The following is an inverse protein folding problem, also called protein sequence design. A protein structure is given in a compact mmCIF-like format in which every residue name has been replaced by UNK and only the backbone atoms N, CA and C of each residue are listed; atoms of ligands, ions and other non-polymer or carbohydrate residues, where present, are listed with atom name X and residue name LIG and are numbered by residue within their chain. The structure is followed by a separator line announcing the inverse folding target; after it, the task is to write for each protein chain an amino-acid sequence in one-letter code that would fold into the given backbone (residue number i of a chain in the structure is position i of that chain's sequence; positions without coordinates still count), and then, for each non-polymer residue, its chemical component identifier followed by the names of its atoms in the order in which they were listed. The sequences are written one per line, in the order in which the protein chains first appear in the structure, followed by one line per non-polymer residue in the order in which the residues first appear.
data_IF_011400118158
#
_entry.id   IF_011400118158
#
_cell.length_a   1.000
_cell.length_b   1.000
_cell.length_c   1.000
_cell.angle_alpha   90.00
_cell.angle_beta   90.00
_cell.angle_gamma   90.00
#
_symmetry.space_group_name_H-M   'P 1'
#
loop_
_entity.id
_entity.type
_entity.pdbx_description
1 polymer ?
#
# COMPACT_ATOMS: atom_id res chain seq x y z
N UNK A 1 -50.16 -15.07 15.34
CA UNK A 1 -48.55 -14.95 15.10
C UNK A 1 -48.14 -13.39 16.29
N UNK A 2 -48.87 -13.02 17.27
CA UNK A 2 -48.70 -12.14 18.41
C UNK A 2 -48.71 -13.34 19.77
N UNK A 3 -49.12 -13.80 19.47
CA UNK A 3 -49.16 -14.65 20.86
C UNK A 3 -47.95 -15.56 21.09
N UNK A 4 -47.53 -15.79 19.86
CA UNK A 4 -46.13 -16.98 20.23
C UNK A 4 -45.09 -15.93 20.30
N UNK A 5 -44.96 -14.67 19.52
CA UNK A 5 -44.18 -14.08 20.34
C UNK A 5 -44.04 -12.94 21.89
N UNK A 6 -45.00 -13.11 22.58
CA UNK A 6 -45.78 -12.55 23.82
C UNK A 6 -45.47 -13.45 24.89
N UNK A 7 -45.74 -15.03 24.32
CA UNK A 7 -44.95 -16.35 24.98
C UNK A 7 -43.56 -16.39 25.29
N UNK A 8 -42.97 -16.27 24.16
CA UNK A 8 -41.33 -15.95 23.77
C UNK A 8 -41.23 -15.24 24.92
N UNK A 9 -41.17 -14.02 24.80
CA UNK A 9 -40.77 -12.67 25.66
C UNK A 9 -40.94 -12.98 27.32
N UNK A 10 -42.16 -13.93 27.47
CA UNK A 10 -42.63 -14.30 28.74
C UNK A 10 -41.39 -15.26 29.71
N UNK A 11 -41.36 -16.27 28.82
CA UNK A 11 -39.95 -17.37 28.67
C UNK A 11 -38.91 -16.81 28.95
N UNK A 12 -38.36 -15.77 28.08
CA UNK A 12 -37.09 -14.99 28.17
C UNK A 12 -36.51 -13.84 29.24
N UNK A 13 -37.76 -13.34 29.63
CA UNK A 13 -37.64 -12.75 30.61
C UNK A 13 -37.96 -13.34 31.97
N UNK A 14 -38.29 -15.15 32.41
CA UNK A 14 -37.96 -15.99 33.10
C UNK A 14 -37.27 -16.36 33.43
N UNK A 15 -35.79 -16.25 32.17
CA UNK A 15 -34.58 -17.14 32.25
C UNK A 15 -33.72 -15.86 32.03
N UNK A 16 -33.47 -14.74 33.13
CA UNK A 16 -32.61 -13.86 32.35
C UNK A 16 -31.35 -13.83 31.99
N UNK A 17 -30.72 -15.01 32.37
CA UNK A 17 -29.55 -14.73 31.77
C UNK A 17 -29.47 -16.13 30.68
N UNK A 18 -30.25 -16.73 30.29
CA UNK A 18 -30.36 -17.35 28.82
C UNK A 18 -30.80 -16.92 27.51
N UNK A 19 -31.75 -15.45 28.16
CA UNK A 19 -31.82 -14.53 27.11
C UNK A 19 -31.14 -13.87 25.56
N UNK A 20 -30.18 -13.67 26.86
CA UNK A 20 -28.98 -12.83 25.29
C UNK A 20 -28.75 -13.80 24.45
N UNK A 21 -28.07 -15.04 24.96
CA UNK A 21 -27.33 -16.53 24.34
C UNK A 21 -28.70 -16.41 23.43
N UNK A 22 -30.04 -16.76 23.52
CA UNK A 22 -30.88 -17.01 22.55
C UNK A 22 -30.96 -16.22 21.75
N UNK A 23 -30.56 -14.97 22.04
CA UNK A 23 -30.96 -14.14 20.62
C UNK A 23 -29.68 -14.00 19.95
N UNK A 24 -28.37 -13.97 20.47
CA UNK A 24 -26.85 -13.72 19.60
C UNK A 24 -27.18 -14.95 18.90
N UNK A 25 -27.37 -16.57 19.62
CA UNK A 25 -27.69 -17.63 18.46
C UNK A 25 -28.53 -17.08 17.58
N UNK A 26 -30.07 -16.91 17.30
CA UNK A 26 -30.47 -16.77 16.06
C UNK A 26 -29.66 -15.23 15.25
N UNK A 27 -29.25 -14.34 15.80
CA UNK A 27 -28.54 -13.60 15.10
C UNK A 27 -27.36 -14.59 14.56
N UNK A 28 -26.27 -15.29 15.28
CA UNK A 28 -25.79 -15.84 14.05
C UNK A 28 -25.78 -16.65 13.17
N UNK A 29 -27.15 -17.47 13.20
CA UNK A 29 -27.93 -18.28 12.55
C UNK A 29 -28.13 -17.74 11.60
N UNK A 30 -29.06 -16.52 11.65
CA UNK A 30 -29.34 -15.85 10.14
C UNK A 30 -28.34 -15.02 9.44
N UNK A 31 -27.02 -14.67 10.70
CA UNK A 31 -25.82 -14.62 9.43
C UNK A 31 -25.55 -15.49 8.56
N UNK A 32 -25.41 -16.83 9.28
CA UNK A 32 -24.69 -17.69 8.41
C UNK A 32 -25.75 -18.34 7.63
N UNK A 33 -27.23 -18.11 7.58
CA UNK A 33 -28.25 -18.69 6.43
C UNK A 33 -28.45 -17.49 5.68
N UNK A 34 -27.71 -16.16 5.79
CA UNK A 34 -27.46 -15.04 4.67
C UNK A 34 -26.70 -15.40 3.97
N UNK A 35 -25.71 -15.66 4.50
CA UNK A 35 -24.20 -15.97 3.77
C UNK A 35 -24.66 -17.34 2.83
N UNK A 36 -25.18 -18.22 3.05
CA UNK A 36 -24.66 -19.33 2.81
C UNK A 36 -26.20 -18.66 1.71
N UNK A 37 -27.11 -18.08 1.62
CA UNK A 37 -28.65 -17.57 0.47
C UNK A 37 -27.64 -16.97 -0.15
N UNK A 38 -27.08 -15.80 -0.22
CA UNK A 38 -26.65 -15.01 -0.37
C UNK A 38 -25.62 -15.30 -1.86
N UNK A 39 -24.59 -16.24 -1.44
CA UNK A 39 -23.74 -16.99 -2.12
C UNK A 39 -24.10 -17.88 -2.57
N UNK A 40 -25.16 -18.47 -2.64
CA UNK A 40 -26.40 -19.45 -3.73
C UNK A 40 -26.45 -18.80 -4.76
N UNK A 41 -27.40 -17.47 -4.36
CA UNK A 41 -28.35 -16.72 -4.99
C UNK A 41 -27.81 -15.45 -6.21
N UNK A 42 -26.24 -15.13 -5.38
CA UNK A 42 -25.10 -14.54 -6.36
C UNK A 42 -25.10 -15.39 -7.64
N UNK A 43 -24.29 -16.51 -7.64
CA UNK A 43 -23.72 -17.76 -8.17
C UNK A 43 -24.82 -17.79 -9.29
N UNK A 44 -26.00 -18.30 -8.84
CA UNK A 44 -27.47 -18.52 -9.50
C UNK A 44 -27.52 -17.34 -10.70
N UNK A 45 -28.05 -16.14 -9.96
CA UNK A 45 -28.51 -15.08 -10.79
C UNK A 45 -27.21 -14.81 -11.55
N UNK A 46 -26.37 -14.56 -10.80
CA UNK A 46 -25.60 -13.81 -11.60
C UNK A 46 -24.77 -14.93 -12.91
N UNK A 47 -24.81 -16.16 -12.73
CA UNK A 47 -24.66 -16.60 -13.92
C UNK A 47 -25.98 -17.04 -14.77
N UNK A 48 -26.72 -16.92 -14.51
CA UNK A 48 -28.24 -16.70 -15.77
C UNK A 48 -28.09 -15.38 -16.06
N UNK A 49 -27.61 -14.41 -15.51
CA UNK A 49 -27.56 -13.06 -16.48
C UNK A 49 -26.99 -13.31 -16.97
N UNK A 50 -25.63 -13.73 -17.70
CA UNK A 50 -24.37 -13.34 -18.15
C UNK A 50 -24.83 -14.24 -19.25
N UNK A 51 -25.01 -15.47 -18.95
CA UNK A 51 -25.48 -16.10 -20.44
C UNK A 51 -26.31 -15.46 -21.08
N UNK A 52 -26.81 -14.27 -20.78
CA UNK A 52 -27.42 -13.68 -21.85
C UNK A 52 -27.05 -12.65 -22.62
N UNK A 53 -25.86 -11.89 -21.37
CA UNK A 53 -25.38 -10.34 -22.05
C UNK A 53 -23.61 -11.73 -22.59
N UNK A 54 -23.69 -10.99 -24.06
CA UNK A 54 -22.41 -11.65 -24.35
C UNK A 54 -21.04 -10.01 -24.16
N UNK A 55 -20.91 -10.09 -23.12
CA UNK A 55 -19.68 -8.59 -23.11
C UNK A 55 -18.69 -9.09 -21.77
N UNK A 56 -17.47 -9.01 -22.37
CA UNK A 56 -16.02 -9.24 -21.55
C UNK A 56 -15.77 -8.62 -20.31
N UNK A 57 -16.78 -7.70 -20.06
CA UNK A 57 -17.02 -7.29 -18.74
C UNK A 57 -17.76 -8.24 -18.04
N UNK A 58 -18.53 -8.54 -18.10
CA UNK A 58 -19.73 -9.84 -17.51
C UNK A 58 -18.29 -10.89 -16.90
N UNK A 59 -17.74 -11.50 -18.05
CA UNK A 59 -16.60 -12.71 -17.77
C UNK A 59 -15.63 -12.13 -16.59
N UNK A 60 -15.31 -11.10 -16.53
CA UNK A 60 -13.89 -10.49 -16.09
C UNK A 60 -14.93 -10.33 -14.23
N UNK A 61 -16.14 -9.51 -14.49
CA UNK A 61 -17.12 -9.90 -13.52
C UNK A 61 -17.21 -11.27 -12.16
N UNK A 62 -17.10 -11.97 -13.35
CA UNK A 62 -17.74 -13.72 -12.44
C UNK A 62 -16.40 -14.30 -12.00
N UNK A 63 -15.50 -14.19 -12.94
CA UNK A 63 -14.15 -14.68 -12.83
C UNK A 63 -13.30 -13.98 -11.63
N UNK A 64 -13.74 -12.38 -11.25
CA UNK A 64 -13.29 -11.72 -10.10
C UNK A 64 -13.83 -11.99 -9.22
N UNK A 65 -12.69 -11.82 -8.00
CA UNK A 65 -13.20 -11.96 -6.58
C UNK A 65 -14.63 -11.19 -6.04
N UNK A 66 -14.76 -10.02 -6.71
CA UNK A 66 -16.13 -9.27 -6.33
C UNK A 66 -17.01 -9.98 -5.36
N UNK A 67 -17.26 -10.59 -6.73
CA UNK A 67 -18.94 -11.34 -6.20
C UNK A 67 -19.00 -11.98 -5.00
N UNK A 68 -17.85 -12.71 -4.56
CA UNK A 68 -16.95 -13.83 -3.26
C UNK A 68 -17.24 -12.67 -2.75
N UNK A 69 -16.87 -11.32 -2.45
CA UNK A 69 -16.34 -10.48 -1.61
C UNK A 69 -17.85 -9.86 -1.38
N UNK A 70 -18.77 -9.43 -2.57
CA UNK A 70 -20.07 -8.64 -1.98
C UNK A 70 -20.83 -9.68 -1.24
N UNK A 71 -20.54 -11.63 -1.25
CA UNK A 71 -21.62 -12.08 -0.74
C UNK A 71 -21.57 -12.35 0.64
N UNK A 72 -20.62 -11.28 1.17
CA UNK A 72 -19.76 -11.54 2.93
C UNK A 72 -20.16 -10.26 3.40
N UNK A 73 -21.36 -9.27 2.87
CA UNK A 73 -21.78 -7.92 3.13
C UNK A 73 -22.88 -8.84 3.85
N UNK A 74 -23.64 -9.39 3.15
CA UNK A 74 -24.98 -9.72 3.87
C UNK A 74 -25.11 -10.40 5.42
N UNK A 75 -24.29 -11.20 5.56
CA UNK A 75 -24.12 -11.79 7.12
C UNK A 75 -22.96 -10.60 7.95
N UNK A 76 -22.31 -9.64 6.92
CA UNK A 76 -21.68 -8.51 8.33
C UNK A 76 -23.14 -7.54 8.65
N UNK A 77 -23.86 -6.88 7.50
CA UNK A 77 -24.86 -6.48 7.79
C UNK A 77 -26.07 -7.08 8.79
N UNK A 78 -26.51 -7.86 8.93
CA UNK A 78 -27.21 -8.89 9.33
C UNK A 78 -26.53 -8.50 10.97
N UNK A 79 -25.17 -9.31 11.44
CA UNK A 79 -24.10 -8.97 12.41
C UNK A 79 -24.41 -7.36 13.01
N UNK A 80 -24.69 -6.41 11.85
CA UNK A 80 -24.31 -4.93 12.16
C UNK A 80 -25.52 -4.73 12.83
N UNK A 81 -26.74 -4.88 12.55
CA UNK A 81 -28.22 -4.40 13.15
C UNK A 81 -28.61 -5.09 14.18
N UNK A 82 -27.98 -6.54 14.15
CA UNK A 82 -28.32 -7.41 15.13
C UNK A 82 -27.03 -7.12 16.07
N UNK A 83 -26.79 -6.08 16.30
CA UNK A 83 -25.12 -6.24 17.36
C UNK A 83 -25.33 -6.63 19.08
N UNK A 84 -26.96 -5.11 19.26
CA UNK A 84 -27.70 -4.85 20.30
C UNK A 84 -28.02 -6.92 20.90
N UNK A 85 -27.82 -7.73 19.79
CA UNK A 85 -28.40 -8.76 20.41
C UNK A 85 -27.74 -9.70 21.16
N UNK A 86 -26.10 -9.45 20.90
CA UNK A 86 -25.23 -10.37 21.31
C UNK A 86 -24.76 -9.92 22.38
N UNK A 87 -24.14 -10.78 23.49
CA UNK A 87 -23.45 -10.74 24.89
C UNK A 87 -22.41 -9.96 24.36
N UNK A 88 -22.06 -8.94 25.55
CA UNK A 88 -20.75 -8.47 25.83
C UNK A 88 -20.59 -6.78 25.75
N UNK A 89 -19.32 -6.54 26.16
CA UNK A 89 -20.09 -4.99 25.57
C UNK A 89 -20.15 -4.32 24.93
N UNK A 90 -21.40 -3.64 24.59
CA UNK A 90 -22.23 -3.41 23.42
C UNK A 90 -21.07 -2.37 22.95
N UNK A 91 -20.30 -1.78 23.28
CA UNK A 91 -19.85 -0.21 22.74
C UNK A 91 -18.63 -1.31 21.72
N UNK A 92 -18.16 -2.79 22.05
CA UNK A 92 -17.01 -2.83 21.81
C UNK A 92 -17.36 -3.88 20.73
N UNK A 93 -18.43 -4.88 20.65
CA UNK A 93 -19.06 -5.29 20.17
C UNK A 93 -19.40 -4.34 18.82
N UNK A 94 -19.68 -3.41 18.90
CA UNK A 94 -20.62 -2.49 17.90
C UNK A 94 -19.37 -1.88 17.16
N UNK A 95 -17.94 -1.41 17.44
CA UNK A 95 -16.99 -1.32 17.03
C UNK A 95 -16.48 -2.12 16.32
N UNK A 96 -16.31 -3.50 16.78
CA UNK A 96 -15.71 -5.03 16.12
C UNK A 96 -16.86 -5.11 15.20
N UNK A 97 -18.15 -5.25 14.78
CA UNK A 97 -18.97 -5.32 13.62
C UNK A 97 -18.84 -4.13 12.63
N UNK A 98 -18.79 -3.08 13.03
CA UNK A 98 -18.76 -2.05 12.12
C UNK A 98 -17.45 -1.98 11.14
N UNK A 99 -16.10 -2.50 12.35
CA UNK A 99 -14.80 -2.45 11.83
C UNK A 99 -14.80 -3.53 10.61
N UNK A 100 -15.53 -4.89 11.03
CA UNK A 100 -15.72 -5.92 10.32
C UNK A 100 -16.25 -5.49 8.96
N UNK A 101 -17.49 -4.70 8.66
CA UNK A 101 -18.54 -4.07 7.69
C UNK A 101 -17.57 -3.31 7.01
N UNK A 102 -16.22 -2.28 7.50
CA UNK A 102 -15.04 -1.48 7.33
C UNK A 102 -14.53 -2.23 6.56
N UNK A 103 -13.90 -3.54 7.04
CA UNK A 103 -12.86 -4.72 5.97
C UNK A 103 -13.56 -4.95 5.16
N UNK A 104 -14.78 -5.55 5.16
CA UNK A 104 -15.40 -6.29 3.75
C UNK A 104 -15.61 -4.88 2.81
N UNK A 105 -15.94 -3.70 3.12
CA UNK A 105 -15.93 -2.44 2.13
C UNK A 105 -14.32 -2.69 1.64
N UNK A 106 -13.57 -2.62 2.56
CA UNK A 106 -12.48 -2.16 1.56
C UNK A 106 -11.97 -3.63 0.67
N UNK A 107 -11.88 -4.60 1.34
CA UNK A 107 -11.57 -6.15 0.48
C UNK A 107 -12.69 -5.96 -0.87
N UNK A 108 -14.12 -5.45 -1.24
CA UNK A 108 -14.43 -4.98 -2.08
C UNK A 108 -14.23 -4.64 -3.41
N UNK A 109 -13.96 -3.05 -2.70
CA UNK A 109 -13.15 -2.19 -3.51
C UNK A 109 -11.56 -2.26 -4.09
N UNK A 110 -10.73 -3.54 -3.47
CA UNK A 110 -9.28 -3.79 -3.60
C UNK A 110 -10.01 -4.94 -5.07
N UNK A 111 -11.14 -5.45 -4.58
CA UNK A 111 -11.67 -6.34 -6.02
C UNK A 111 -12.21 -5.88 -7.04
N UNK A 112 -13.36 -4.46 -7.21
CA UNK A 112 -12.94 -3.98 -8.36
C UNK A 112 -12.30 -3.29 -8.97
N UNK A 113 -11.36 -2.69 -7.89
CA UNK A 113 -9.83 -2.47 -8.37
C UNK A 113 -9.39 -3.48 -9.98
N UNK A 114 -9.24 -4.29 -9.23
CA UNK A 114 -8.46 -5.86 -9.93
C UNK A 114 -9.43 -5.98 -11.11
N UNK A 115 -10.44 -6.14 -11.30
CA UNK A 115 -11.29 -6.36 -12.31
C UNK A 115 -11.68 -5.03 -13.09
N UNK A 116 -11.47 -3.87 -12.93
CA UNK A 116 -11.00 -2.71 -13.46
C UNK A 116 -9.90 -2.97 -14.63
N UNK A 117 -8.48 -3.37 -13.68
CA UNK A 117 -7.49 -3.57 -14.35
C UNK A 117 -7.40 -4.90 -15.42
N UNK A 118 -8.39 -5.61 -14.89
CA UNK A 118 -8.18 -6.77 -15.97
C UNK A 118 -9.12 -6.51 -17.30
N UNK A 119 -10.14 -5.63 -17.18
CA UNK A 119 -10.61 -5.06 -18.15
C UNK A 119 -10.17 -4.37 -19.12
N UNK A 120 -9.50 -2.90 -18.31
CA UNK A 120 -8.32 -2.18 -18.81
C UNK A 120 -7.12 -3.19 -19.95
N UNK A 121 -6.55 -4.21 -19.27
CA UNK A 121 -5.74 -4.87 -20.20
C UNK A 121 -6.16 -5.27 -21.69
N UNK A 122 -7.53 -6.39 -21.13
CA UNK A 122 -8.65 -6.90 -22.47
C UNK A 122 -8.75 -5.65 -23.29
N UNK A 123 -9.04 -4.54 -22.95
CA UNK A 123 -9.25 -3.38 -24.09
C UNK A 123 -7.74 -2.64 -24.48
N UNK A 124 -6.91 -2.78 -23.92
CA UNK A 124 -5.37 -2.01 -24.03
C UNK A 124 -4.53 -3.07 -24.66
N UNK A 125 -4.69 -4.68 -24.81
CA UNK A 125 -3.95 -5.37 -25.65
C UNK A 125 -2.93 -4.25 -27.05
N UNK A 126 -3.97 -3.75 -26.92
CA UNK A 126 -3.29 -2.56 -28.30
C UNK A 126 -2.73 -0.91 -27.89
N UNK A 127 -2.18 -0.96 -26.46
CA UNK A 127 -1.36 0.00 -26.16
C UNK A 127 -0.66 -0.31 -24.68
N UNK A 128 0.69 0.04 -25.10
CA UNK A 128 2.07 -0.47 -24.78
C UNK A 128 2.11 0.28 -23.34
N UNK A 129 1.15 0.59 -22.56
CA UNK A 129 1.16 1.65 -21.26
C UNK A 129 1.18 0.71 -20.10
N UNK A 130 2.29 0.89 -18.93
CA UNK A 130 1.91 0.38 -17.86
C UNK A 130 0.53 0.25 -16.87
N UNK A 131 -0.11 0.07 -17.20
CA UNK A 131 -1.85 0.34 -16.37
C UNK A 131 -1.71 -0.38 -15.20
N UNK A 132 -1.21 -1.74 -15.40
CA UNK A 132 -0.97 -2.44 -14.03
C UNK A 132 0.03 -1.68 -13.12
N UNK A 133 0.92 -1.02 -13.43
CA UNK A 133 2.06 -0.34 -12.28
C UNK A 133 1.04 0.48 -11.91
N UNK A 134 0.31 1.33 -12.52
CA UNK A 134 -0.62 2.35 -11.94
C UNK A 134 -1.37 1.79 -10.92
N UNK A 135 -2.62 1.23 -11.34
CA UNK A 135 -4.03 0.19 -10.46
C UNK A 135 -3.44 -0.23 -9.32
N UNK A 136 -1.59 -0.50 -9.30
CA UNK A 136 -1.22 -1.17 -8.25
C UNK A 136 -0.63 -0.52 -7.20
N UNK A 137 -0.49 0.91 -7.51
CA UNK A 137 -0.23 2.16 -6.52
C UNK A 137 -1.57 2.69 -6.15
N UNK A 138 -2.45 2.70 -7.21
CA UNK A 138 -3.63 3.65 -6.07
C UNK A 138 -4.65 2.20 -5.41
N UNK A 139 -4.35 0.79 -5.66
CA UNK A 139 -4.67 -0.43 -4.69
C UNK A 139 -4.06 0.03 -3.14
N UNK A 140 -2.34 0.31 -3.39
CA UNK A 140 -1.55 0.06 -2.27
C UNK A 140 -2.17 1.45 -1.78
N UNK A 141 -2.13 2.65 -1.90
CA UNK A 141 -3.08 4.06 -0.97
C UNK A 141 -4.45 3.83 -1.10
N UNK A 142 -5.55 2.89 -1.60
CA UNK A 142 -6.48 2.78 -0.79
C UNK A 142 -6.66 1.48 0.04
N UNK A 143 -5.92 0.48 0.26
CA UNK A 143 -5.44 -0.30 1.18
C UNK A 143 -4.89 0.56 2.65
N UNK A 144 -3.74 1.09 2.66
CA UNK A 144 -3.01 2.19 3.52
C UNK A 144 -4.95 2.74 3.90
N UNK A 145 -5.10 3.95 3.52
CA UNK A 145 -6.42 4.57 3.70
C UNK A 145 -7.41 4.00 4.42
N UNK A 146 -7.89 2.65 3.30
CA UNK A 146 -8.70 1.51 4.48
C UNK A 146 -8.71 1.15 5.41
N UNK A 147 -7.11 0.70 5.18
CA UNK A 147 -7.24 0.11 7.15
C UNK A 147 -6.83 0.88 7.70
N UNK A 148 -5.92 2.28 7.82
CA UNK A 148 -6.54 2.96 8.72
C UNK A 148 -7.96 3.55 9.11
N UNK A 149 -8.37 3.39 8.59
CA UNK A 149 -10.08 3.83 8.81
C UNK A 149 -11.05 2.72 9.46
N UNK A 150 -10.32 1.31 9.39
CA UNK A 150 -11.02 0.17 9.74
C UNK A 150 -10.18 0.46 11.21
N UNK A 151 -9.02 0.33 11.65
CA UNK A 151 -8.57 0.63 12.65
C UNK A 151 -8.65 1.49 13.61
N UNK A 152 -9.67 2.58 12.84
CA UNK A 152 -9.90 4.34 13.39
C UNK A 152 -11.25 3.61 14.07
N UNK A 153 -12.49 2.89 13.45
CA UNK A 153 -13.61 2.23 13.72
C UNK A 153 -13.27 1.03 14.93
N UNK A 154 -12.42 0.43 14.84
CA UNK A 154 -12.13 -0.65 15.40
C UNK A 154 -11.49 0.00 17.02
N UNK A 155 -10.83 0.98 17.00
CA UNK A 155 -10.36 1.57 18.29
C UNK A 155 -11.21 2.60 18.54
N UNK A 156 -12.30 2.88 17.84
CA UNK A 156 -13.55 3.51 18.27
C UNK A 156 -13.15 5.85 18.34
N UNK A 157 -11.49 5.66 17.84
CA UNK A 157 -10.80 6.82 17.83
C UNK A 157 -11.14 7.91 15.92
N UNK A 158 -11.10 8.44 16.02
CA UNK A 158 -10.34 9.62 14.84
C UNK A 158 -9.53 8.97 14.43
N UNK A 159 -9.91 8.70 12.78
CA UNK A 159 -8.83 8.75 12.04
C UNK A 159 -7.59 9.41 11.82
N UNK A 160 -7.66 10.74 12.56
CA UNK A 160 -6.84 12.22 12.40
C UNK A 160 -6.07 11.73 13.28
N UNK A 161 -6.26 11.25 14.49
CA UNK A 161 -5.22 10.99 15.71
C UNK A 161 -4.29 9.20 15.31
N UNK A 162 -5.30 8.50 14.36
CA UNK A 162 -4.41 7.34 14.34
C UNK A 162 -2.98 8.01 13.37
N UNK A 163 -3.67 8.69 12.48
CA UNK A 163 -3.03 9.20 11.18
C UNK A 163 -1.51 10.66 11.92
N UNK A 164 -1.88 10.78 12.56
CA UNK A 164 -1.10 11.34 13.25
C UNK A 164 -0.16 11.27 14.22
N UNK A 165 -0.36 9.81 15.28
CA UNK A 165 0.29 9.28 15.75
C UNK A 165 1.15 8.61 14.48
N UNK A 166 1.05 7.74 13.57
CA UNK A 166 1.88 7.14 11.95
C UNK A 166 2.37 8.09 11.83
N UNK A 167 2.13 9.65 11.51
CA UNK A 167 2.62 10.29 11.11
C UNK A 167 3.70 11.32 11.57
N UNK A 168 3.82 10.99 13.09
CA UNK A 168 4.83 11.32 13.85
C UNK A 168 6.04 10.35 14.11
N UNK A 169 5.47 9.13 13.86
CA UNK A 169 6.10 8.20 14.05
C UNK A 169 7.29 7.95 12.88
N UNK A 170 6.38 8.31 11.76
CA UNK A 170 7.07 8.11 10.06
C UNK A 170 8.12 9.31 10.42
N UNK A 171 7.69 10.74 10.81
CA UNK A 171 8.92 11.77 11.17
C UNK A 171 9.88 11.87 11.74
N UNK A 172 10.33 10.78 13.13
CA UNK A 172 11.04 10.33 13.78
C UNK A 172 12.14 9.25 12.83
N UNK A 173 11.07 8.56 12.20
CA UNK A 173 11.92 7.33 11.10
C UNK A 173 13.15 7.90 9.98
N UNK A 174 12.36 9.21 9.69
CA UNK A 174 12.56 9.88 8.45
C UNK A 174 13.80 10.57 9.21
N UNK A 175 13.55 11.34 9.93
CA UNK A 175 15.13 11.97 11.43
C UNK A 175 16.13 11.39 11.27
N UNK A 176 15.65 9.82 11.72
CA UNK A 176 16.87 9.18 12.32
C UNK A 176 17.40 8.30 10.80
N UNK A 177 16.69 8.23 9.63
CA UNK A 177 17.22 7.87 8.41
C UNK A 177 17.54 7.97 7.49
N UNK A 178 17.34 9.56 7.66
CA UNK A 178 17.22 10.74 6.60
C UNK A 178 18.62 10.67 5.43
N UNK A 179 19.83 10.06 6.49
CA UNK A 179 21.21 10.52 5.87
C UNK A 179 21.59 8.74 5.05
N UNK A 180 21.05 7.79 5.40
CA UNK A 180 20.70 6.80 5.20
C UNK A 180 20.14 5.96 3.92
N UNK A 181 19.13 6.80 3.92
CA UNK A 181 18.03 7.15 2.62
C UNK A 181 18.37 7.89 1.46
N UNK A 182 19.49 8.76 1.70
CA UNK A 182 20.17 9.75 0.68
C UNK A 182 20.86 9.03 0.57
N UNK A 183 22.15 8.41 1.40
CA UNK A 183 23.11 7.28 0.88
C UNK A 183 22.45 6.51 -0.54
N UNK A 184 21.93 5.72 -0.17
CA UNK A 184 21.25 4.76 -0.73
C UNK A 184 20.27 5.37 -2.19
N UNK A 185 19.87 6.45 -1.95
CA UNK A 185 19.75 6.82 -3.14
C UNK A 185 20.84 7.59 -4.21
N UNK A 186 21.62 8.01 -3.38
CA UNK A 186 22.77 8.92 -4.57
C UNK A 186 23.53 7.74 -4.91
N UNK A 187 23.97 6.30 -4.19
CA UNK A 187 24.90 5.02 -4.43
C UNK A 187 23.88 4.36 -5.88
N UNK A 188 22.47 4.45 -6.13
CA UNK A 188 22.12 3.95 -7.05
C UNK A 188 22.14 4.95 -7.96
N UNK A 189 21.76 6.38 -8.10
CA UNK A 189 22.17 7.11 -8.95
C UNK A 189 23.58 6.86 -9.48
N UNK A 190 24.67 6.97 -8.59
CA UNK A 190 25.77 7.48 -9.37
C UNK A 190 26.18 6.05 -10.24
N UNK A 191 25.57 5.15 -9.82
CA UNK A 191 25.83 3.65 -9.96
C UNK A 191 24.90 3.45 -11.76
N UNK A 192 23.37 3.44 -11.67
CA UNK A 192 22.70 3.80 -12.95
C UNK A 192 23.57 4.71 -14.22
N UNK A 193 23.43 6.26 -13.35
CA UNK A 193 23.75 7.07 -14.52
C UNK A 193 25.80 7.19 -14.64
N UNK A 194 26.32 6.26 -14.03
CA UNK A 194 27.49 5.71 -14.51
C UNK A 194 28.39 7.25 -14.37
N UNK A 195 27.92 8.07 -13.78
CA UNK A 195 28.53 9.41 -13.10
C UNK A 195 30.18 9.31 -12.65
N UNK A 196 30.73 8.29 -11.54
CA UNK A 196 31.59 7.71 -11.43
C UNK A 196 31.87 6.41 -11.52
N UNK A 197 33.65 5.72 -11.90
CA UNK A 197 33.61 4.67 -11.91
C UNK A 197 34.72 4.60 -11.19
N UNK A 198 35.39 3.42 -10.60
CA UNK A 198 36.83 2.89 -10.20
C UNK A 198 37.64 3.29 -11.28
N UNK A 199 38.70 3.87 -10.73
CA UNK A 199 40.02 4.17 -11.94
C UNK A 199 39.45 5.78 -12.75
N UNK A 200 38.69 6.39 -12.58
CA UNK A 200 38.28 7.54 -12.73
C UNK A 200 39.46 8.47 -12.15
N UNK A 201 39.76 9.49 -12.79
CA UNK A 201 40.05 10.73 -12.38
C UNK A 201 39.15 11.84 -11.76
N UNK A 202 38.99 12.13 -10.87
CA UNK A 202 37.28 13.45 -10.25
C UNK A 202 38.24 14.38 -9.67
N UNK A 203 37.75 15.37 -9.85
CA UNK A 203 38.00 16.66 -8.95
C UNK A 203 36.70 17.13 -8.28
N UNK A 204 36.81 17.34 -6.80
CA UNK A 204 35.61 17.82 -6.04
C UNK A 204 36.09 18.93 -5.25
N UNK A 205 36.44 19.75 -5.38
CA UNK A 205 36.90 20.76 -4.19
C UNK A 205 36.23 21.01 -3.00
N UNK A 206 35.17 20.62 -2.74
CA UNK A 206 34.53 21.03 -1.87
C UNK A 206 35.02 20.32 -0.57
N UNK A 207 35.36 18.86 -1.10
CA UNK A 207 35.92 17.87 -0.37
C UNK A 207 37.38 17.41 -0.24
N UNK A 208 37.97 18.46 -0.89
CA UNK A 208 39.85 18.39 -1.16
C UNK A 208 39.92 16.69 -1.43
N UNK A 209 39.25 16.72 -2.91
CA UNK A 209 39.17 15.55 -3.24
C UNK A 209 39.83 15.89 -4.91
N UNK A 210 40.98 15.85 -5.56
CA UNK A 210 41.36 15.53 -6.48
C UNK A 210 42.46 14.56 -6.98
N UNK A 211 42.02 13.16 -7.78
CA UNK A 211 42.42 12.27 -7.95
C UNK A 211 41.96 11.16 -8.38
N UNK A 212 42.40 9.86 -8.13
CA UNK A 212 42.01 9.05 -8.75
C UNK A 212 40.88 7.60 -7.57
N UNK A 213 39.53 7.54 -8.56
CA UNK A 213 38.85 6.60 -7.58
C UNK A 213 39.25 5.33 -7.45
N UNK A 214 39.60 5.08 -6.31
CA UNK A 214 39.90 3.76 -6.01
C UNK A 214 38.91 2.59 -5.55
N UNK A 215 37.76 3.18 -4.96
CA UNK A 215 36.99 2.52 -4.07
C UNK A 215 35.19 3.06 -4.19
N UNK A 216 34.00 2.44 -4.55
CA UNK A 216 33.05 3.02 -4.52
C UNK A 216 32.00 2.17 -3.59
N UNK A 217 31.85 2.29 -2.52
CA UNK A 217 31.21 1.64 -1.69
C UNK A 217 29.66 2.10 -1.54
N UNK A 218 28.81 1.62 -0.94
CA UNK A 218 27.28 1.96 -0.95
C UNK A 218 27.43 3.36 -0.33
N UNK A 219 27.97 3.68 0.37
CA UNK A 219 27.66 5.01 1.24
C UNK A 219 28.87 6.08 0.98
N UNK A 220 30.41 5.63 0.34
CA UNK A 220 31.20 6.15 0.39
C UNK A 220 32.44 5.86 -0.63
N UNK A 221 32.61 7.26 -1.79
CA UNK A 221 33.52 7.00 -2.57
C UNK A 221 34.89 7.15 -2.26
N UNK A 222 36.00 6.89 -2.36
CA UNK A 222 37.35 6.50 -1.75
C UNK A 222 37.89 7.28 -3.17
N UNK A 223 38.79 8.60 -3.01
CA UNK A 223 39.66 8.91 -3.77
C UNK A 223 41.01 8.99 -3.39
N UNK A 224 41.70 8.85 -4.21
CA UNK A 224 43.25 8.92 -3.60
C UNK A 224 43.98 10.13 -4.22
N UNK A 225 44.25 11.07 -3.88
CA UNK A 225 45.23 12.03 -4.41
C UNK A 225 46.42 12.30 -4.85
N UNK A 226 46.82 13.36 -5.60
CA UNK A 226 48.18 13.00 -6.21
C UNK A 226 48.82 12.98 -5.06
N UNK A 227 48.96 13.61 -3.52
CA UNK A 227 49.76 13.66 -2.92
C UNK A 227 49.44 12.24 -1.48
N UNK A 228 49.08 11.31 -2.37
CA UNK A 228 48.69 9.82 -2.15
C UNK A 228 47.91 9.98 -0.91
N UNK A 229 47.28 10.71 -0.51
CA UNK A 229 46.29 11.32 0.32
C UNK A 229 44.76 10.17 0.01
N UNK A 230 43.71 9.62 0.79
CA UNK A 230 43.09 8.77 0.51
C UNK A 230 41.42 9.94 1.12
N UNK A 231 41.05 10.88 0.54
CA UNK A 231 39.68 11.42 0.63
C UNK A 231 38.58 10.65 0.43
N UNK A 232 38.02 10.25 2.13
CA UNK A 232 36.37 9.60 0.99
C UNK A 232 35.29 10.76 1.46
N UNK A 233 34.50 10.65 0.73
CA UNK A 233 32.99 11.69 0.32
C UNK A 233 32.04 10.72 0.38
N UNK A 234 31.09 11.04 1.63
CA UNK A 234 30.04 10.43 1.28
C UNK A 234 29.36 10.53 0.22
N UNK A 235 28.57 9.19 -0.38
CA UNK A 235 28.28 9.20 -1.61
C UNK A 235 27.08 10.26 -2.20
N UNK A 236 25.82 10.54 -1.04
CA UNK A 236 25.12 11.89 -1.33
C UNK A 236 25.59 13.38 -1.24
N UNK A 237 26.87 13.54 -0.54
CA UNK A 237 27.55 14.78 -0.86
C UNK A 237 28.27 14.69 -2.21
N UNK A 238 28.70 13.61 -2.94
CA UNK A 238 29.60 13.83 -3.80
C UNK A 238 28.24 14.27 -5.54
N UNK A 239 26.76 13.52 -4.95
CA UNK A 239 25.84 14.02 -5.82
C UNK A 239 25.12 15.00 -5.69
N UNK A 240 25.31 15.74 -4.28
CA UNK A 240 24.79 17.08 -3.98
C UNK A 240 25.79 17.83 -4.33
N UNK A 241 26.56 18.03 -4.78
CA UNK A 241 27.66 18.96 -5.23
C UNK A 241 28.19 18.72 -6.17
N UNK A 242 28.36 19.93 -7.07
CA UNK A 242 29.26 19.93 -8.86
C UNK A 242 30.46 19.52 -8.41
N UNK A 243 31.21 18.37 -8.97
CA UNK A 243 32.49 18.22 -9.30
C UNK A 243 32.71 17.93 -10.82
N UNK A 244 33.75 17.54 -10.90
CA UNK A 244 34.44 17.23 -13.08
C UNK A 244 35.01 15.82 -12.54
N UNK A 245 34.07 15.10 -13.45
CA UNK A 245 34.88 13.62 -14.24
C UNK A 245 36.08 14.16 -15.29
N UNK A 246 37.23 13.41 -15.32
CA UNK A 246 38.03 13.71 -16.18
C UNK A 246 38.18 12.59 -17.38
N UNK A 247 37.13 11.50 -17.10
CA UNK A 247 37.34 10.35 -18.20
C UNK A 247 36.89 11.06 -19.18
N UNK A 248 35.69 12.04 -19.58
CA UNK A 248 35.85 12.23 -21.06
C UNK A 248 36.79 13.05 -21.79
N UNK A 249 38.02 13.73 -21.20
CA UNK A 249 39.19 14.19 -21.18
C UNK A 249 39.47 13.43 -21.77
N UNK A 250 40.26 11.92 -20.45
CA UNK A 250 41.12 11.13 -20.39
C UNK A 250 41.04 10.30 -21.96
N UNK A 251 39.48 9.91 -22.09
CA UNK A 251 39.11 9.06 -23.50
C UNK A 251 39.34 9.85 -24.84
N UNK A 252 39.14 11.37 -24.57
CA UNK A 252 39.56 11.54 -26.13
C UNK A 252 40.87 11.74 -26.67
N UNK A 253 41.34 11.75 -25.76
CA UNK A 253 42.97 11.49 -26.62
C UNK A 253 43.72 12.71 -26.46
N UNK A 254 42.67 14.23 -25.82
CA UNK A 254 42.92 15.75 -26.27
C UNK A 254 42.73 16.32 -24.81
N UNK A 255 44.21 17.15 -24.32
CA UNK A 255 43.95 18.03 -22.83
C UNK A 255 43.79 19.76 -23.68
N UNK A 256 42.98 20.30 -23.43
CA UNK A 256 42.49 21.61 -23.98
C UNK A 256 43.95 22.49 -23.28
N UNK A 257 45.30 23.20 -23.67
CA UNK A 257 46.02 24.12 -23.05
C UNK A 257 45.67 25.20 -22.87
N UNK A 258 44.92 26.36 -22.43
CA UNK A 258 45.00 27.61 -22.47
C UNK A 258 46.25 28.63 -21.62
N UNK A 259 46.62 29.27 -22.67
CA UNK A 259 48.05 30.11 -22.21
C UNK A 259 47.72 32.11 -22.74
N UNK A 260 47.60 32.60 -21.67
CA UNK A 260 47.48 33.92 -21.80
C UNK A 260 48.82 34.68 -22.39
N UNK A 261 49.24 35.47 -23.40
CA UNK A 261 49.97 35.77 -23.59
C UNK A 261 50.05 37.40 -23.15
N UNK A 262 51.35 37.65 -22.49
CA UNK A 262 50.43 38.96 -21.84
C UNK A 262 51.55 40.34 -22.89
N UNK A 263 50.84 40.56 -23.94
CA UNK A 263 51.72 41.77 -24.77
C UNK A 263 51.91 43.14 -23.95
#
# INVERSE_FOLDING_TARGET
MSEMWQQLQAWMNTHGAAAPFVRAVAVLILAWVSNVVTRQVLVHWIGGLIRTTRTSVDDVLLQSDVLRRMALLAPVIVLYYGADALPGDQALVRQAVSATLMLVLLLITGAMINAFQELSNDFASASEGPIKSYSQIVKLVVYILGGLMTVAVLTGRSPWVLLSGVGALMAVIILVFRDTILNIVASVTITANRLVRVGDWIEAPAFGADGDVIDIALHTVKVQNWDKTITTIPTYKLVETSFKNWRGMSESGGRRIKRAIYI
#
